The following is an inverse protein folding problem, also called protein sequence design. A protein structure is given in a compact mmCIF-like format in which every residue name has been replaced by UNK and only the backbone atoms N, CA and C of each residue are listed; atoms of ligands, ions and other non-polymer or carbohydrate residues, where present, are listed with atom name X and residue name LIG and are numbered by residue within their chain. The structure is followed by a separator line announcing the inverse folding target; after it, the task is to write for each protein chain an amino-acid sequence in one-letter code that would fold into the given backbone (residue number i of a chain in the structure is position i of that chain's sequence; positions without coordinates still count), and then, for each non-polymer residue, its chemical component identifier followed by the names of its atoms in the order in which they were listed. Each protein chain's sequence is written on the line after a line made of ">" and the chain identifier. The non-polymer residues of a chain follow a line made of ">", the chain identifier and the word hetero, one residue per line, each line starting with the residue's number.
data_IF_991668262978
#
_entry.id   IF_991668262978
#
_cell.length_a   1.000
_cell.length_b   1.000
_cell.length_c   1.000
_cell.angle_alpha   90.00
_cell.angle_beta   90.00
_cell.angle_gamma   90.00
#
_symmetry.space_group_name_H-M   'P 1'
#
loop_
_entity.id
_entity.type
_entity.pdbx_description
1 polymer ?
#
# COMPACT_ATOMS: atom_id res chain seq x y z
N UNK A 1 9.81 -15.63 -15.13
CA UNK A 1 8.80 -15.45 -14.32
C UNK A 1 8.88 -15.78 -13.23
N UNK A 2 8.53 -14.75 -12.27
CA UNK A 2 8.42 -14.71 -11.35
C UNK A 2 7.03 -15.42 -10.71
N UNK A 3 6.81 -16.34 -9.85
CA UNK A 3 5.70 -17.00 -9.43
C UNK A 3 5.97 -16.79 -8.31
N UNK A 4 4.99 -15.98 -8.08
CA UNK A 4 4.76 -15.84 -6.25
C UNK A 4 3.77 -16.83 -5.94
N UNK A 5 4.23 -17.79 -4.60
CA UNK A 5 3.06 -18.53 -3.71
C UNK A 5 2.63 -17.55 -3.40
N UNK A 6 1.72 -17.32 -3.61
CA UNK A 6 0.63 -16.15 -3.58
C UNK A 6 -0.22 -16.53 -2.47
N UNK A 7 0.17 -15.88 -1.52
CA UNK A 7 -0.69 -15.75 -0.36
C UNK A 7 -2.26 -15.59 -0.31
N UNK A 8 -2.34 -14.77 -1.51
CA UNK A 8 -3.89 -14.63 -2.38
C UNK A 8 -5.24 -15.05 -3.18
N UNK A 9 -4.00 -16.17 -3.86
CA UNK A 9 -4.40 -17.35 -4.73
C UNK A 9 -4.74 -18.82 -3.82
N UNK A 10 -4.55 -18.88 -2.85
CA UNK A 10 -4.85 -20.21 -2.34
C UNK A 10 -5.34 -19.78 -0.72
N UNK A 11 -5.20 -18.80 -0.79
CA UNK A 11 -5.63 -18.66 1.23
C UNK A 11 -7.03 -17.99 0.82
N UNK A 12 -8.14 -18.17 1.91
CA UNK A 12 -9.01 -17.38 1.87
C UNK A 12 -8.63 -15.60 2.47
N UNK A 13 -8.74 -14.64 1.50
CA UNK A 13 -8.42 -13.38 1.38
C UNK A 13 -9.08 -12.40 2.81
N UNK A 14 -10.08 -13.35 3.76
CA UNK A 14 -10.14 -12.31 5.06
C UNK A 14 -10.56 -13.91 6.00
N UNK A 15 -10.88 -13.83 7.15
CA UNK A 15 -10.64 -14.54 8.54
C UNK A 15 -10.93 -13.90 9.80
N UNK A 16 -11.66 -14.86 10.76
CA UNK A 16 -11.41 -14.12 12.02
C UNK A 16 -10.01 -13.32 12.26
N UNK A 17 -8.61 -14.37 12.10
CA UNK A 17 -7.52 -13.45 12.66
C UNK A 17 -6.73 -14.39 11.31
N UNK A 18 -5.89 -13.18 11.14
CA UNK A 18 -4.64 -13.32 10.00
C UNK A 18 -3.37 -12.65 10.66
N UNK A 19 -2.07 -13.15 10.13
CA UNK A 19 -0.93 -12.61 10.82
C UNK A 19 0.12 -12.87 9.43
N UNK A 20 0.45 -11.29 9.45
CA UNK A 20 0.99 -11.77 8.23
C UNK A 20 2.35 -11.33 8.65
N UNK A 21 3.75 -10.93 8.54
CA UNK A 21 5.28 -10.55 8.70
C UNK A 21 5.24 -10.18 7.71
N UNK A 22 4.96 -8.51 7.87
CA UNK A 22 5.31 -7.43 6.17
C UNK A 22 6.77 -7.63 5.85
N UNK A 23 7.92 -7.99 6.66
CA UNK A 23 9.25 -7.83 6.38
C UNK A 23 9.31 -8.88 5.41
N UNK A 24 9.31 -10.13 5.54
CA UNK A 24 8.67 -11.33 4.35
C UNK A 24 7.94 -11.02 3.40
N UNK A 25 6.57 -10.22 3.29
CA UNK A 25 6.28 -9.65 2.44
C UNK A 25 6.70 -8.90 1.63
N UNK A 26 7.11 -7.96 2.10
CA UNK A 26 7.84 -6.77 0.92
C UNK A 26 9.47 -7.56 0.81
N UNK A 27 9.75 -8.53 0.96
CA UNK A 27 10.57 -8.95 0.62
C UNK A 27 10.94 -9.85 -1.03
N UNK A 28 9.95 -10.29 -0.84
CA UNK A 28 9.34 -11.48 -1.81
C UNK A 28 8.86 -9.80 -2.95
N UNK A 29 7.93 -8.96 -2.63
CA UNK A 29 7.60 -8.00 -3.20
C UNK A 29 8.52 -7.24 -4.40
N UNK A 30 9.84 -7.50 -3.55
CA UNK A 30 10.82 -6.57 -3.98
C UNK A 30 11.41 -7.83 -5.05
N UNK A 31 11.10 -8.99 -4.81
CA UNK A 31 11.95 -10.30 -5.55
C UNK A 31 11.55 -10.74 -6.85
N UNK A 32 10.12 -9.88 -7.01
CA UNK A 32 9.02 -10.26 -8.25
C UNK A 32 9.86 -9.41 -9.57
N UNK A 33 9.20 -9.42 -10.65
CA UNK A 33 9.38 -9.01 -12.13
C UNK A 33 9.17 -7.72 -12.05
N UNK A 34 8.07 -6.85 -11.62
CA UNK A 34 7.46 -5.82 -11.25
C UNK A 34 8.50 -4.72 -10.41
N UNK A 35 8.84 -4.91 -9.24
CA UNK A 35 10.35 -4.02 -8.30
C UNK A 35 11.51 -4.39 -9.54
N UNK A 36 11.64 -5.44 -10.13
CA UNK A 36 12.55 -5.89 -10.86
C UNK A 36 12.98 -4.96 -12.06
N UNK A 37 11.74 -4.75 -12.66
CA UNK A 37 11.95 -3.74 -13.40
C UNK A 37 11.95 -2.21 -13.41
N UNK A 38 12.04 -1.97 -11.64
CA UNK A 38 11.77 -0.42 -11.57
C UNK A 38 10.34 -0.02 -11.91
N UNK A 39 9.23 -0.76 -11.65
CA UNK A 39 7.81 -0.92 -11.31
C UNK A 39 7.52 -0.68 -9.69
N UNK A 40 5.99 -0.20 -9.39
CA UNK A 40 5.62 0.01 -7.55
C UNK A 40 5.43 -1.98 -8.31
N UNK A 41 4.92 -2.21 -6.91
CA UNK A 41 4.76 -4.04 -6.83
C UNK A 41 3.50 -3.73 -5.33
N UNK A 42 2.50 -4.46 -5.25
CA UNK A 42 1.73 -4.49 -4.42
C UNK A 42 1.02 -5.72 -3.96
N UNK A 43 0.71 -5.97 -3.30
CA UNK A 43 -0.22 -7.25 -2.49
C UNK A 43 -1.55 -7.05 -1.68
N UNK A 44 -2.27 -7.54 -2.09
CA UNK A 44 -3.82 -7.53 -0.98
C UNK A 44 -3.37 -8.50 0.02
N UNK A 45 -3.58 -8.30 0.93
CA UNK A 45 -3.23 -9.01 2.36
C UNK A 45 -4.88 -9.75 3.37
N UNK A 46 -5.39 -8.41 2.60
CA UNK A 46 -6.90 -8.89 3.54
C UNK A 46 -7.92 -8.62 2.12
N UNK A 47 -8.91 -9.13 1.91
CA UNK A 47 -10.26 -8.35 1.46
C UNK A 47 -11.44 -8.85 1.61
N UNK A 48 -12.03 -8.16 2.61
CA UNK A 48 -13.64 -8.81 3.17
C UNK A 48 -13.99 -8.21 4.62
N UNK A 49 -14.90 -8.26 5.02
CA UNK A 49 -15.67 -8.13 6.16
C UNK A 49 -15.38 -6.57 6.37
N UNK A 50 -15.78 -5.60 5.59
CA UNK A 50 -15.70 -3.93 5.74
C UNK A 50 -14.14 -3.93 5.97
N UNK A 51 -12.68 -4.59 5.75
CA UNK A 51 -11.30 -3.97 5.61
C UNK A 51 -10.72 -4.51 4.94
N UNK A 52 -10.30 -3.62 3.90
CA UNK A 52 -9.30 -4.30 2.89
C UNK A 52 -7.62 -4.04 2.90
N UNK A 53 -6.77 -4.77 3.13
CA UNK A 53 -5.45 -4.48 3.93
C UNK A 53 -4.64 -4.40 2.62
N UNK A 54 -3.43 -3.60 2.05
CA UNK A 54 -3.19 -3.54 0.80
C UNK A 54 -1.52 -3.13 0.81
N UNK A 55 -0.59 -4.00 0.99
CA UNK A 55 0.74 -3.74 1.26
C UNK A 55 1.30 -3.26 -0.41
N UNK A 56 2.34 -2.29 0.16
CA UNK A 56 2.66 -1.72 -1.54
C UNK A 56 3.97 -0.98 -1.48
N UNK A 57 4.93 -1.19 -2.88
CA UNK A 57 6.16 -0.94 -2.55
C UNK A 57 6.38 -0.19 -4.03
N UNK A 58 6.59 0.83 -3.48
CA UNK A 58 7.13 2.33 -4.49
C UNK A 58 8.68 2.43 -4.34
N UNK A 59 9.02 2.93 -6.15
CA UNK A 59 9.96 3.36 -6.18
C UNK A 59 10.34 4.88 -6.29
N UNK A 60 10.96 5.73 -5.98
CA UNK A 60 11.22 6.71 -6.03
C UNK A 60 11.09 7.33 -7.66
N UNK A 61 9.79 8.69 -7.18
CA UNK A 61 9.55 9.11 -8.04
C UNK A 61 8.58 8.85 -8.67
N UNK A 62 7.94 7.97 -8.26
CA UNK A 62 6.86 6.93 -8.92
C UNK A 62 5.12 7.79 -7.85
N UNK A 63 4.49 7.47 -8.98
CA UNK A 63 2.71 8.32 -8.32
C UNK A 63 1.88 7.46 -8.70
N UNK A 64 0.81 7.40 -7.22
CA UNK A 64 -0.27 6.98 -7.49
C UNK A 64 -1.03 8.08 -7.92
N UNK A 65 -1.60 7.84 -8.87
CA UNK A 65 -2.60 9.09 -9.45
C UNK A 65 -3.80 9.60 -8.47
N UNK A 66 -4.11 10.51 -8.58
CA UNK A 66 -5.28 11.29 -8.08
C UNK A 66 -6.96 10.70 -8.44
N UNK A 67 -7.19 9.28 -6.91
CA UNK A 67 -8.69 9.22 -7.21
C UNK A 67 -9.08 9.53 -5.53
N UNK A 68 -10.44 9.05 -5.64
CA UNK A 68 -11.29 9.41 -4.36
C UNK A 68 -11.19 7.62 -3.82
N UNK A 69 -11.56 7.10 -2.72
CA UNK A 69 -12.24 6.11 -2.23
C UNK A 69 -13.73 6.18 -2.10
N UNK A 70 -14.02 5.46 -1.67
CA UNK A 70 -15.32 5.06 -1.75
C UNK A 70 -15.68 5.15 -0.10
N UNK A 71 -14.71 4.70 0.72
CA UNK A 71 -14.61 4.39 2.35
C UNK A 71 -13.53 5.50 2.54
N UNK A 72 -13.70 5.30 4.10
CA UNK A 72 -12.14 6.19 4.61
C UNK A 72 -11.27 5.00 4.70
N UNK A 73 -9.49 5.67 4.73
CA UNK A 73 -9.20 4.50 4.31
C UNK A 73 -7.45 5.34 5.65
N UNK A 74 -6.58 4.72 5.65
CA UNK A 74 -5.66 5.24 6.49
C UNK A 74 -4.02 4.39 5.45
N UNK A 75 -2.97 5.07 5.92
CA UNK A 75 -1.94 5.01 4.87
C UNK A 75 -0.56 5.43 5.85
N UNK A 76 -0.20 4.10 6.01
CA UNK A 76 1.16 4.06 7.31
C UNK A 76 2.43 3.90 6.27
N UNK A 77 3.14 4.54 6.32
CA UNK A 77 4.56 4.52 5.93
C UNK A 77 5.42 3.91 7.29
N UNK A 78 5.28 2.90 6.73
CA UNK A 78 6.95 1.47 6.62
C UNK A 78 8.16 2.30 6.48
N UNK A 79 8.97 2.40 5.55
CA UNK A 79 10.01 2.82 5.52
C UNK A 79 10.15 3.67 3.74
N UNK A 80 10.83 4.62 3.89
CA UNK A 80 10.77 5.81 2.79
C UNK A 80 10.26 6.97 3.33
N UNK A 81 9.96 7.72 1.98
CA UNK A 81 9.12 8.90 2.82
C UNK A 81 8.72 9.38 1.26
N UNK A 82 6.97 9.28 1.85
CA UNK A 82 6.10 9.96 0.43
C UNK A 82 5.52 11.66 0.80
N UNK A 83 5.13 11.99 -0.62
CA UNK A 83 3.76 12.84 -0.19
C UNK A 83 2.29 12.79 -0.92
N UNK A 84 2.01 13.22 -0.17
CA UNK A 84 0.50 13.04 0.10
C UNK A 84 -0.16 14.60 -0.12
N UNK A 85 -0.77 14.21 -1.04
CA UNK A 85 -1.58 15.62 -1.29
C UNK A 85 -3.28 15.28 -1.66
N UNK A 86 -3.54 16.06 -0.95
CA UNK A 86 -5.05 15.75 -1.01
C UNK A 86 -5.83 17.18 -0.96
N UNK A 87 -6.44 17.27 -2.09
CA UNK A 87 -7.61 18.47 -1.39
C UNK A 87 -6.25 19.85 -2.34
N UNK A 88 -5.84 21.12 -1.28
CA UNK A 88 -5.56 21.23 -0.94
C UNK A 88 -4.12 21.53 -0.63
N UNK A 89 -4.00 20.17 0.42
CA UNK A 89 -2.76 20.20 1.41
C UNK A 89 -2.25 19.38 1.14
N UNK A 90 -0.86 19.02 1.46
CA UNK A 90 0.71 18.83 0.92
C UNK A 90 1.18 18.37 2.73
N UNK A 91 1.14 16.72 2.35
CA UNK A 91 1.85 16.40 3.58
C UNK A 91 2.93 15.21 3.10
N UNK A 92 4.18 15.69 4.23
CA UNK A 92 4.98 14.72 3.46
C UNK A 92 5.07 13.94 5.13
N UNK A 93 5.24 12.57 4.80
CA UNK A 93 5.68 11.31 5.63
C UNK A 93 6.37 10.73 5.65
N UNK A 94 7.28 9.81 6.68
CA UNK A 94 8.11 8.85 6.68
C UNK A 94 8.07 7.69 7.74
N UNK A 95 8.80 7.06 8.02
CA UNK A 95 8.40 6.18 8.86
C UNK A 95 8.14 6.38 10.25
N UNK A 96 7.30 5.38 10.74
CA UNK A 96 6.08 5.56 11.38
C UNK A 96 4.53 7.04 11.63
N UNK A 97 4.69 7.93 10.25
CA UNK A 97 3.83 8.34 10.24
C UNK A 97 2.42 7.44 9.94
N UNK A 98 1.59 8.11 10.49
CA UNK A 98 0.13 7.34 9.62
C UNK A 98 -0.74 8.66 9.27
N UNK A 99 -1.31 8.66 8.31
CA UNK A 99 -2.22 9.23 7.58
C UNK A 99 -3.97 8.82 7.74
N UNK A 100 -4.81 9.69 7.82
CA UNK A 100 -5.83 9.03 7.33
C UNK A 100 -6.68 9.88 6.81
N UNK A 101 -7.44 9.68 5.88
CA UNK A 101 -8.29 10.28 4.61
C UNK A 101 -9.98 10.04 4.48
N UNK A 102 -10.80 10.89 4.79
CA UNK A 102 -11.99 10.39 4.46
C UNK A 102 -12.39 9.80 3.24
N UNK A 103 -13.68 9.28 3.34
CA UNK A 103 -13.90 8.82 2.07
C UNK A 103 -14.43 10.19 1.21
N UNK A 104 -14.50 9.70 -0.38
CA UNK A 104 -14.63 11.21 -1.49
C UNK A 104 -13.27 12.16 -1.22
N UNK A 105 -12.35 12.18 -0.15
CA UNK A 105 -11.26 13.02 -0.90
C UNK A 105 -10.55 12.37 -1.86
N UNK A 106 -10.16 13.33 -2.76
CA UNK A 106 -9.22 12.93 -3.69
C UNK A 106 -7.64 13.01 -3.43
N UNK A 107 -6.91 12.17 -3.40
CA UNK A 107 -6.03 12.35 -3.47
C UNK A 107 -4.78 11.67 -3.91
N UNK A 108 -3.47 11.90 -4.03
CA UNK A 108 -2.27 11.38 -4.67
C UNK A 108 -1.06 11.20 -4.00
N UNK A 109 -0.38 10.38 -4.29
CA UNK A 109 0.69 9.65 -3.75
C UNK A 109 1.68 9.72 -4.46
N UNK A 110 3.19 10.78 -4.08
CA UNK A 110 4.16 10.57 -4.40
C UNK A 110 5.38 9.64 -4.00
N UNK A 111 5.68 8.94 -4.24
CA UNK A 111 7.09 8.36 -3.63
C UNK A 111 8.48 9.15 -3.98
N UNK A 112 8.99 9.85 -2.43
CA UNK A 112 10.15 10.93 -2.64
C UNK A 112 11.44 9.93 -2.52
N UNK A 113 11.35 8.79 -2.14
CA UNK A 113 12.29 7.55 -2.27
C UNK A 113 11.67 6.39 -2.53
N UNK A 114 12.38 5.28 -2.41
CA UNK A 114 11.93 4.22 -2.68
C UNK A 114 10.95 3.99 -0.68
N UNK A 115 9.71 4.04 -1.47
CA UNK A 115 8.83 3.81 -0.28
C UNK A 115 8.14 2.21 -0.01
N UNK A 116 7.90 1.93 1.34
CA UNK A 116 6.81 0.31 1.35
C UNK A 116 5.79 1.44 2.15
N UNK A 117 4.32 1.07 1.95
CA UNK A 117 3.46 1.69 2.58
C UNK A 117 2.52 0.44 2.57
N UNK A 118 1.76 1.32 3.78
CA UNK A 118 0.45 -0.35 4.30
C UNK A 118 -0.66 0.43 3.92
N UNK A 119 -1.62 0.21 3.38
CA UNK A 119 -2.97 0.87 3.18
C UNK A 119 -3.81 0.19 3.85
N UNK A 120 -5.12 0.81 4.61
CA UNK A 120 -6.06 -0.31 5.16
C UNK A 120 -7.43 0.99 4.53
N UNK A 121 -8.29 0.41 4.19
CA UNK A 121 -9.59 0.83 3.10
C UNK A 121 -10.57 0.06 4.34
N UNK A 122 -11.32 0.45 4.46
CA UNK A 122 -12.60 0.26 5.36
C UNK A 122 -13.93 0.01 3.94
N UNK A 123 -14.70 -1.14 3.94
CA UNK A 123 -15.45 -1.26 3.40
C UNK A 123 -15.12 -2.64 2.60
#
# INVERSE_FOLDING_TARGET
>A
MSSRPHPGSERPLHGPRQRFDLGTVVGRLMEEGAWQRGQRNSITLRKGEGMNVVLLVMKAGDRLEEHAALAPLSLSVREGRIRFVAEEEIVEAESDTLLTCDAGVRHTVVALSDAVCLLTIAG
#
